data_IF_403586712763
#
_entry.id   IF_403586712763
#
_cell.length_a   1.000
_cell.length_b   1.000
_cell.length_c   1.000
_cell.angle_alpha   90.00
_cell.angle_beta   90.00
_cell.angle_gamma   90.00
#
_symmetry.space_group_name_H-M   'P 1'
#
loop_
_entity.id
_entity.type
_entity.pdbx_description
1 polymer ?
#
# COMPACT_ATOMS: atom_id res chain seq x y z
N UNK A 1 -5.84 6.51 20.73
CA UNK A 1 -6.93 5.43 20.57
C UNK A 1 -7.19 5.55 19.03
N UNK A 2 -7.29 4.26 18.77
CA UNK A 2 -7.42 3.43 17.69
C UNK A 2 -8.79 4.15 16.90
N UNK A 3 -8.85 4.88 16.02
CA UNK A 3 -10.29 5.33 15.51
C UNK A 3 -10.31 4.48 14.00
N UNK A 4 -11.26 2.89 13.78
CA UNK A 4 -11.77 2.65 12.79
C UNK A 4 -12.01 3.53 11.44
N UNK A 5 -11.92 3.58 10.36
CA UNK A 5 -12.29 3.65 9.35
C UNK A 5 -12.76 2.79 8.06
N UNK A 6 -13.18 3.10 7.10
CA UNK A 6 -13.40 2.63 6.31
C UNK A 6 -12.10 2.18 5.60
N UNK A 7 -11.96 0.88 5.32
CA UNK A 7 -10.78 0.24 4.55
C UNK A 7 -11.33 -0.28 3.35
N UNK A 8 -10.90 0.26 2.07
CA UNK A 8 -11.71 -0.39 0.72
C UNK A 8 -10.89 -1.63 -0.37
N UNK A 9 -9.57 -2.15 0.63
CA UNK A 9 -8.56 -3.53 -0.09
C UNK A 9 -8.35 -2.83 -1.10
N UNK A 10 -9.48 -2.81 -1.84
CA UNK A 10 -8.98 -2.97 -3.83
C UNK A 10 -9.02 -0.77 -4.08
N UNK A 11 -8.22 -0.46 -3.69
CA UNK A 11 -8.16 0.89 -3.24
C UNK A 11 -6.95 1.00 -4.53
N UNK A 12 -7.16 1.58 -6.00
CA UNK A 12 -6.01 1.62 -7.38
C UNK A 12 -6.61 2.11 -7.90
N UNK A 13 -5.89 2.55 -8.67
CA UNK A 13 -6.38 3.85 -10.35
C UNK A 13 -7.40 3.58 -10.84
N UNK A 14 -8.09 1.97 -11.21
CA UNK A 14 -9.15 1.34 -11.94
C UNK A 14 -10.21 2.37 -11.21
N UNK A 15 -9.75 1.87 -9.91
CA UNK A 15 -11.48 2.67 -9.05
C UNK A 15 -11.39 3.64 -8.58
N UNK A 16 -10.42 4.76 -9.54
CA UNK A 16 -10.26 5.99 -9.14
C UNK A 16 -10.82 6.79 -10.27
N UNK A 17 -11.69 7.73 -10.26
CA UNK A 17 -12.49 8.86 -11.53
C UNK A 17 -11.38 9.96 -10.92
N UNK A 18 -10.81 10.43 -11.94
CA UNK A 18 -9.63 11.81 -12.09
C UNK A 18 -10.84 12.42 -12.85
N UNK A 19 -10.59 14.30 -12.62
CA UNK A 19 -11.21 14.99 -13.06
C UNK A 19 -10.22 16.20 -13.44
N UNK A 20 -9.90 16.54 -14.96
CA UNK A 20 -9.24 17.53 -15.17
C UNK A 20 -9.70 19.52 -14.47
N UNK A 21 -9.16 19.77 -13.98
CA UNK A 21 -9.09 21.51 -13.78
C UNK A 21 -8.25 22.42 -14.04
N UNK A 22 -8.77 23.42 -14.49
CA UNK A 22 -8.01 24.42 -14.72
C UNK A 22 -6.02 24.39 -13.49
N UNK A 23 -6.39 23.72 -12.05
CA UNK A 23 -5.34 23.90 -11.34
C UNK A 23 -4.81 22.69 -11.55
N UNK A 24 -5.15 21.97 -11.87
CA UNK A 24 -4.57 20.41 -12.65
C UNK A 24 -5.58 19.19 -12.32
N UNK A 25 -5.43 18.21 -11.50
CA UNK A 25 -6.23 16.59 -11.62
C UNK A 25 -6.49 16.75 -10.05
N UNK A 26 -7.77 16.54 -9.87
CA UNK A 26 -8.44 16.20 -8.79
C UNK A 26 -9.20 14.62 -8.83
N UNK A 27 -9.21 13.92 -7.81
CA UNK A 27 -9.50 12.64 -7.50
C UNK A 27 -11.33 13.05 -6.91
N UNK A 28 -12.07 13.06 -7.96
CA UNK A 28 -13.74 13.44 -8.02
C UNK A 28 -14.74 12.15 -7.99
N UNK A 29 -13.98 11.09 -7.48
CA UNK A 29 -15.11 9.88 -6.85
C UNK A 29 -13.96 8.32 -6.63
N UNK A 30 -14.10 7.60 -6.20
CA UNK A 30 -14.24 6.32 -5.66
C UNK A 30 -15.08 5.49 -5.87
N UNK A 31 -15.38 4.33 -6.70
CA UNK A 31 -15.84 3.18 -6.71
C UNK A 31 -15.63 1.64 -6.30
N UNK A 32 -16.48 0.72 -6.53
CA UNK A 32 -16.17 -0.88 -6.24
C UNK A 32 -15.86 -1.07 -4.51
N UNK A 33 -16.54 -0.59 -3.82
CA UNK A 33 -16.68 -0.98 -2.10
C UNK A 33 -16.96 -2.89 -2.21
N UNK A 34 -16.96 -3.22 -2.58
CA UNK A 34 -17.69 -4.75 -2.22
C UNK A 34 -16.44 -5.33 -1.47
N UNK A 35 -15.67 -5.42 -1.01
CA UNK A 35 -14.27 -5.54 -0.24
C UNK A 35 -14.57 -4.67 1.24
N UNK A 36 -14.89 -2.94 0.73
CA UNK A 36 -14.88 -2.51 1.94
C UNK A 36 -15.40 -2.79 3.26
N UNK A 37 -14.74 -2.57 4.52
CA UNK A 37 -14.91 -2.89 5.82
C UNK A 37 -14.64 -1.67 6.60
N UNK A 38 -15.32 -1.78 7.84
CA UNK A 38 -14.18 -1.18 9.59
C UNK A 38 -12.87 -1.49 9.73
N UNK A 39 -11.95 -0.68 9.51
CA UNK A 39 -10.86 -1.39 10.39
C UNK A 39 -9.55 -0.28 10.31
N UNK A 40 -8.69 -0.45 10.05
CA UNK A 40 -7.30 0.47 9.87
C UNK A 40 -6.96 0.97 8.37
N UNK A 41 -7.32 2.12 8.73
CA UNK A 41 -7.37 2.90 6.91
C UNK A 41 -5.65 2.08 6.38
N UNK A 42 -4.29 2.40 7.42
CA UNK A 42 -3.49 2.11 7.07
C UNK A 42 -2.89 1.30 6.01
N UNK A 43 -3.58 -0.44 6.19
CA UNK A 43 -4.16 -1.14 5.68
C UNK A 43 -3.91 -0.60 3.90
N UNK A 44 -4.63 0.21 3.37
CA UNK A 44 -4.92 0.57 2.23
C UNK A 44 -3.74 1.33 1.37
N UNK A 45 -3.09 2.27 2.71
CA UNK A 45 -1.83 2.39 1.74
C UNK A 45 -0.81 1.52 1.60
N UNK A 46 -0.76 0.24 2.32
CA UNK A 46 0.21 -1.00 1.65
C UNK A 46 -0.05 -1.56 0.52
N UNK A 47 -1.31 -1.91 0.68
CA UNK A 47 -1.41 -1.83 -0.61
C UNK A 47 -1.23 -1.19 -2.04
N UNK A 48 -1.69 -0.10 -2.04
CA UNK A 48 -1.69 1.09 -2.99
C UNK A 48 0.51 0.54 -3.36
N UNK A 49 1.28 1.09 -2.24
CA UNK A 49 2.37 1.13 -2.36
C UNK A 49 3.26 -0.15 -2.96
N UNK A 50 2.61 -1.26 -2.55
CA UNK A 50 2.95 -2.53 -2.96
C UNK A 50 2.66 -2.62 -4.77
N UNK A 51 1.67 -2.00 -5.09
CA UNK A 51 1.24 -1.67 -6.57
C UNK A 51 2.08 -1.09 -6.98
N UNK A 52 2.50 0.03 -6.80
CA UNK A 52 3.43 0.68 -7.29
C UNK A 52 4.90 0.19 -7.39
N UNK A 53 5.42 -0.31 -6.04
CA UNK A 53 6.73 -1.14 -5.90
C UNK A 53 6.96 -2.06 -7.19
N UNK A 54 5.91 -2.84 -7.84
CA UNK A 54 6.03 -3.72 -9.10
C UNK A 54 6.02 -2.84 -9.98
N UNK A 55 5.13 -1.78 -10.11
CA UNK A 55 5.11 -0.90 -11.59
C UNK A 55 6.01 0.14 -11.75
N UNK A 56 6.41 1.13 -10.60
CA UNK A 56 6.87 2.36 -10.51
C UNK A 56 7.50 2.59 -9.39
N UNK A 57 8.49 2.16 -8.90
CA UNK A 57 8.84 2.52 -7.85
C UNK A 57 8.96 3.55 -7.22
N UNK A 58 9.30 4.57 -8.57
CA UNK A 58 9.14 6.23 -7.68
C UNK A 58 8.14 6.52 -7.25
N UNK A 59 6.46 6.30 -8.47
CA UNK A 59 5.54 6.65 -7.78
C UNK A 59 5.00 5.32 -6.26
N UNK A 60 5.57 4.73 -5.97
CA UNK A 60 5.36 4.56 -4.91
C UNK A 60 6.01 5.30 -3.93
N UNK A 61 7.07 6.01 -4.06
CA UNK A 61 7.90 6.52 -2.79
C UNK A 61 7.62 7.99 -2.97
N UNK A 62 7.25 8.42 -4.24
CA UNK A 62 6.06 9.95 -3.74
C UNK A 62 4.94 9.79 -3.30
N UNK A 63 3.80 8.68 -3.40
CA UNK A 63 3.05 7.90 -3.23
C UNK A 63 2.89 8.40 -1.57
N UNK A 64 3.48 7.43 -0.58
CA UNK A 64 4.29 7.31 0.64
C UNK A 64 4.89 8.26 1.31
N UNK A 65 5.47 9.24 0.76
CA UNK A 65 6.21 10.75 0.65
C UNK A 65 4.83 11.60 1.52
N UNK A 66 4.05 11.76 0.25
CA UNK A 66 2.74 12.80 0.37
C UNK A 66 1.51 12.05 1.07
N UNK A 67 1.54 10.72 1.51
CA UNK A 67 0.62 10.34 2.59
C UNK A 67 1.32 10.29 4.09
N UNK A 68 2.86 10.63 4.40
CA UNK A 68 3.39 10.80 5.62
C UNK A 68 3.06 12.33 6.12
N UNK A 69 3.35 13.37 4.81
CA UNK A 69 3.18 14.98 4.74
C UNK A 69 1.44 15.29 5.39
N UNK A 70 1.10 14.63 4.33
CA UNK A 70 -0.36 14.82 4.72
C UNK A 70 -0.98 14.56 6.32
N UNK A 71 -0.43 13.15 6.40
CA UNK A 71 -0.74 12.48 7.81
C UNK A 71 0.18 12.17 8.58
N UNK A 72 0.23 12.73 10.06
CA UNK A 72 2.23 12.39 10.55
C UNK A 72 1.44 10.79 11.17
N UNK A 73 2.45 10.12 10.93
CA UNK A 73 2.11 9.00 11.38
C UNK A 73 2.66 8.35 12.98
N UNK A 74 1.83 7.55 13.27
CA UNK A 74 1.70 7.13 14.50
C UNK A 74 2.94 6.49 14.90
N UNK A 75 2.80 6.20 16.29
CA UNK A 75 3.85 5.55 17.16
C UNK A 75 3.51 3.39 16.51
N UNK A 76 4.14 2.83 15.92
CA UNK A 76 4.03 1.40 15.75
C UNK A 76 3.80 1.53 13.72
N UNK A 77 3.77 2.84 13.17
CA UNK A 77 3.41 2.63 11.89
C UNK A 77 4.13 1.95 10.97
N UNK A 78 5.74 1.64 11.27
CA UNK A 78 6.61 1.18 10.19
C UNK A 78 5.98 -0.56 10.55
N UNK A 79 6.41 -1.06 11.55
CA UNK A 79 5.67 -1.98 12.31
C UNK A 79 4.09 -2.69 11.65
N UNK A 80 3.53 -1.49 11.98
CA UNK A 80 2.02 -2.28 11.18
C UNK A 80 1.97 -1.98 9.36
N UNK A 81 3.07 -0.91 9.41
CA UNK A 81 3.06 -1.41 7.57
C UNK A 81 3.69 -2.60 6.71
N UNK A 82 4.62 -3.16 7.65
CA UNK A 82 5.22 -4.50 7.63
C UNK A 82 4.51 -5.27 7.43
N UNK A 83 3.48 -5.53 8.65
CA UNK A 83 2.60 -6.85 8.74
C UNK A 83 1.15 -6.71 7.46
N UNK A 84 1.13 -5.79 7.31
CA UNK A 84 0.10 -5.10 5.78
C UNK A 84 0.70 -5.64 4.51
N UNK A 85 2.08 -5.77 4.55
CA UNK A 85 2.72 -5.36 3.10
C UNK A 85 2.79 -7.18 3.51
N UNK A 86 3.37 -7.66 4.29
CA UNK A 86 3.49 -9.14 4.38
C UNK A 86 2.03 -9.93 3.82
N UNK A 87 0.71 -9.37 4.92
CA UNK A 87 -0.25 -10.18 4.67
C UNK A 87 -0.75 -9.83 2.60
N UNK A 88 -0.35 -8.55 1.88
CA UNK A 88 -0.60 -8.53 0.77
C UNK A 88 0.26 -9.20 -0.25
N UNK A 89 1.25 -9.75 0.47
CA UNK A 89 2.59 -10.32 -0.52
C UNK A 89 2.08 -11.95 -0.38
N UNK A 90 1.67 -12.23 0.72
CA UNK A 90 0.42 -13.32 0.84
C UNK A 90 -0.54 -14.09 0.05
N UNK A 91 -1.42 -13.07 -0.23
CA UNK A 91 -2.53 -12.86 -1.06
C UNK A 91 -1.86 -12.63 -2.27
N UNK A 92 -1.36 -11.93 -3.15
CA UNK A 92 -0.55 -11.90 -3.91
C UNK A 92 -0.17 -13.40 -4.75
N UNK A 93 0.85 -14.33 -3.65
CA UNK A 93 1.59 -15.51 -4.18
C UNK A 93 0.43 -15.85 -3.95
N UNK A 94 -0.65 -16.06 -3.60
CA UNK A 94 -1.30 -17.55 -3.51
C UNK A 94 -1.90 -16.90 -4.54
N UNK A 95 -2.55 -16.41 -5.12
CA UNK A 95 -3.16 -15.84 -6.19
C UNK A 95 -2.61 -16.58 -7.19
N UNK A 96 -0.76 -16.15 -7.71
CA UNK A 96 -0.25 -16.36 -8.55
C UNK A 96 0.07 -17.89 -8.73
N UNK A 97 0.14 -18.63 -7.39
CA UNK A 97 0.11 -19.80 -7.49
C UNK A 97 -0.46 -20.91 -7.46
N UNK A 98 -2.02 -19.99 -7.62
CA UNK A 98 -3.42 -21.18 -8.05
C UNK A 98 -3.55 -21.06 -9.46
N UNK A 99 -3.21 -19.57 -9.95
CA UNK A 99 -3.54 -19.53 -11.37
C UNK A 99 -2.72 -19.63 -12.08
N UNK A 100 -1.53 -19.45 -11.88
CA UNK A 100 -0.55 -19.55 -12.83
C UNK A 100 0.77 -20.40 -12.24
N UNK A 101 0.88 -21.19 -11.78
CA UNK A 101 1.54 -22.00 -11.01
C UNK A 101 3.39 -21.50 -10.87
N UNK A 102 3.07 -20.12 -10.02
CA UNK A 102 4.12 -19.51 -9.90
C UNK A 102 3.98 -17.64 -10.31
N UNK A 103 4.85 -16.86 -10.26
CA UNK A 103 4.93 -15.50 -10.18
C UNK A 103 4.98 -15.42 -11.81
N UNK A 104 4.25 -14.61 -12.39
CA UNK A 104 4.44 -14.00 -13.98
C UNK A 104 6.26 -14.31 -14.03
N UNK A 105 7.24 -13.21 -13.68
CA UNK A 105 8.19 -12.86 -14.00
C UNK A 105 9.46 -14.49 -13.62
N UNK A 106 9.30 -14.58 -12.50
CA UNK A 106 10.13 -16.19 -12.16
C UNK A 106 9.49 -16.73 -11.19
N UNK A 107 8.88 -18.07 -12.15
CA UNK A 107 7.70 -18.81 -11.24
C UNK A 107 8.78 -20.20 -10.71
N UNK A 108 10.01 -19.59 -10.16
CA UNK A 108 11.15 -20.73 -9.45
C UNK A 108 11.38 -19.50 -7.84
N UNK A 109 10.81 -18.33 -8.43
CA UNK A 109 11.52 -17.43 -7.23
C UNK A 109 10.66 -17.77 -5.53
N UNK A 110 11.36 -17.93 -4.83
CA UNK A 110 10.60 -18.49 -3.29
C UNK A 110 10.21 -17.02 -2.84
N UNK A 111 8.83 -17.32 -2.02
CA UNK A 111 8.03 -16.56 -1.28
C UNK A 111 9.17 -15.40 -1.01
N UNK A 112 9.72 -16.01 0.28
CA UNK A 112 10.87 -15.20 0.92
C UNK A 112 11.90 -13.93 0.09
N UNK A 113 12.19 -14.25 -0.87
CA UNK A 113 12.97 -13.56 -1.81
C UNK A 113 12.37 -12.75 -2.09
N UNK A 114 10.87 -13.10 -2.94
CA UNK A 114 10.33 -12.38 -3.70
C UNK A 114 9.70 -10.77 -3.12
N UNK A 115 9.17 -11.53 -1.39
CA UNK A 115 8.12 -10.77 -0.52
C UNK A 115 8.92 -9.52 0.29
N UNK A 116 10.53 -9.79 0.72
CA UNK A 116 11.62 -9.33 1.46
C UNK A 116 11.27 -8.02 1.39
N UNK A 117 11.49 -7.71 -0.12
CA UNK A 117 11.97 -6.10 -0.68
C UNK A 117 10.29 -4.93 -0.58
N UNK A 118 9.40 -5.84 -0.58
CA UNK A 118 7.78 -5.14 -0.03
C UNK A 118 8.29 -4.94 1.31
N UNK A 119 8.07 -6.06 2.30
CA UNK A 119 7.94 -5.71 3.54
C UNK A 119 8.97 -4.74 4.15
N UNK A 120 10.33 -4.82 4.13
CA UNK A 120 11.20 -3.83 4.34
C UNK A 120 11.52 -2.53 3.37
N UNK A 121 10.19 -2.18 2.23
CA UNK A 121 10.15 -0.95 2.07
C UNK A 121 10.13 0.09 3.30
N UNK A 122 9.21 0.18 3.93
CA UNK A 122 8.84 1.07 5.25
C UNK A 122 10.18 1.18 5.38
N UNK A 123 11.18 0.61 5.72
CA UNK A 123 12.53 0.45 7.14
C UNK A 123 12.70 2.02 6.38
N UNK A 124 12.84 2.57 5.39
CA UNK A 124 13.75 4.04 4.98
C UNK A 124 12.92 5.22 5.54
N UNK A 125 11.46 4.80 5.99
CA UNK A 125 10.59 6.30 6.63
C UNK A 125 11.02 6.40 8.15
N UNK A 126 11.67 5.31 8.64
CA UNK A 126 11.71 4.99 10.29
C UNK A 126 12.18 6.33 10.88
N UNK A 127 13.22 7.11 10.10
CA UNK A 127 13.67 8.47 10.72
C UNK A 127 12.80 8.92 11.08
N UNK A 128 11.48 9.47 9.80
CA UNK A 128 10.49 9.73 9.88
C UNK A 128 9.72 10.06 11.05
N UNK A 129 9.90 8.69 11.94
CA UNK A 129 8.73 9.37 13.22
C UNK A 129 9.03 9.68 14.54
N UNK A 130 10.21 9.99 14.46
CA UNK A 130 11.21 10.66 15.54
C UNK A 130 11.04 12.31 15.61
N UNK A 131 10.11 12.73 14.00
CA UNK A 131 9.90 14.10 14.24
C UNK A 131 8.31 14.10 15.04
N UNK A 132 7.37 13.66 15.20
CA UNK A 132 6.36 14.05 15.74
C UNK A 132 6.39 13.40 17.30
N UNK A 133 7.05 13.17 17.88
CA UNK A 133 7.28 12.51 18.99
C UNK A 133 7.88 13.81 20.46
N UNK A 134 7.58 15.44 20.08
CA UNK A 134 7.39 16.88 20.74
C UNK A 134 6.01 17.28 20.47
#
# INVERSE_FOLDING_TARGET
PYQPCIVLEDYKEANTVVERTEDGCCVSGIFDFMTAHFGDGEADLSRQVGAYLRENPALADEFAQTYIQCKPIQIGFIERQQLYMLYDSILIWAFWQEHAGGLPEDKTLAFEQWATPFINYWDKFRNAQTWNAG
#
